data_IF_085788562201
#
_entry.id   IF_085788562201
#
_cell.length_a   1.000
_cell.length_b   1.000
_cell.length_c   1.000
_cell.angle_alpha   90.00
_cell.angle_beta   90.00
_cell.angle_gamma   90.00
#
_symmetry.space_group_name_H-M   'P 1'
#
loop_
_entity.id
_entity.type
_entity.pdbx_description
1 polymer ?
#
# COMPACT_ATOMS: atom_id res chain seq x y z
N UNK A 1 -28.60 -6.95 12.49
CA UNK A 1 -27.76 -6.82 11.53
C UNK A 1 -26.43 -6.04 11.78
N UNK A 2 -25.57 -6.66 12.19
CA UNK A 2 -24.14 -5.92 13.12
C UNK A 2 -23.12 -5.86 11.59
N UNK A 3 -23.18 -4.64 10.99
CA UNK A 3 -22.34 -4.38 9.95
C UNK A 3 -21.09 -4.12 10.46
N UNK A 4 -20.75 -3.58 11.69
CA UNK A 4 -19.60 -3.31 12.44
C UNK A 4 -18.70 -4.27 12.71
N UNK A 5 -18.97 -5.56 12.66
CA UNK A 5 -18.14 -6.66 12.67
C UNK A 5 -16.99 -6.84 11.59
N UNK A 6 -17.65 -6.49 10.51
CA UNK A 6 -16.45 -6.85 9.44
C UNK A 6 -15.67 -5.80 8.72
N UNK A 7 -14.94 -5.04 9.23
CA UNK A 7 -14.55 -3.77 9.15
C UNK A 7 -13.58 -3.34 9.51
N UNK A 8 -12.06 -3.81 9.01
CA UNK A 8 -11.15 -3.12 9.82
C UNK A 8 -10.32 -2.22 9.64
N UNK A 9 -9.74 -0.71 10.02
CA UNK A 9 -9.29 0.20 9.92
C UNK A 9 -7.94 0.42 10.63
N UNK A 10 -6.82 0.69 9.69
CA UNK A 10 -5.19 1.09 10.49
C UNK A 10 -4.98 1.88 10.07
N UNK A 11 -4.48 3.27 11.03
CA UNK A 11 -3.60 3.87 10.62
C UNK A 11 -2.25 4.04 11.64
N UNK A 12 -1.02 4.67 10.82
CA UNK A 12 0.20 4.32 11.34
C UNK A 12 0.64 5.70 10.55
N UNK A 13 1.68 6.17 11.89
CA UNK A 13 2.38 7.07 11.36
C UNK A 13 3.69 6.72 12.09
N UNK A 14 4.73 7.37 11.17
CA UNK A 14 6.36 7.13 11.35
C UNK A 14 6.89 8.12 11.26
N UNK A 15 8.24 8.53 11.75
CA UNK A 15 8.75 9.44 11.48
C UNK A 15 10.43 9.29 12.23
N UNK A 16 11.13 8.90 11.37
CA UNK A 16 12.42 8.48 11.52
C UNK A 16 13.19 9.63 10.92
N UNK A 17 14.73 10.11 11.92
CA UNK A 17 15.56 11.03 11.68
C UNK A 17 16.71 10.55 11.92
N UNK A 18 17.93 10.17 11.47
CA UNK A 18 19.28 9.76 11.57
C UNK A 18 19.99 10.97 11.16
N UNK A 19 20.68 11.17 11.98
CA UNK A 19 21.41 12.14 11.65
C UNK A 19 23.57 11.54 11.25
N UNK A 20 24.62 11.53 10.48
CA UNK A 20 25.34 10.68 10.71
C UNK A 20 26.73 12.07 10.49
N UNK A 21 27.83 11.77 11.21
CA UNK A 21 28.99 12.91 11.19
C UNK A 21 30.12 12.41 10.54
N UNK A 22 30.56 12.90 9.74
CA UNK A 22 31.83 12.66 8.64
C UNK A 22 32.58 13.48 9.43
N UNK A 23 33.52 13.04 10.30
CA UNK A 23 35.00 13.26 10.92
C UNK A 23 36.01 14.01 9.79
N UNK A 24 36.35 13.24 8.88
CA UNK A 24 36.92 13.59 7.22
C UNK A 24 36.68 14.64 7.02
N UNK A 25 35.36 14.70 6.45
CA UNK A 25 34.81 15.95 5.56
C UNK A 25 34.30 17.33 6.23
N UNK A 26 34.02 16.94 7.55
CA UNK A 26 33.50 17.89 8.81
C UNK A 26 32.24 18.26 8.33
N UNK A 27 31.72 17.35 7.86
CA UNK A 27 29.77 17.77 7.91
C UNK A 27 29.01 16.81 8.66
N UNK A 28 27.64 17.16 8.19
CA UNK A 28 26.79 16.11 9.04
C UNK A 28 25.71 16.03 7.94
N UNK A 29 25.18 15.04 7.47
CA UNK A 29 24.40 14.30 6.88
C UNK A 29 23.35 13.88 7.69
N UNK A 30 21.93 14.70 7.92
CA UNK A 30 20.55 14.42 8.32
C UNK A 30 19.67 14.19 6.90
N UNK A 31 19.45 12.67 7.74
CA UNK A 31 17.89 12.61 6.58
C UNK A 31 17.02 11.80 7.48
N UNK A 32 15.90 12.72 7.38
CA UNK A 32 14.42 12.40 7.46
C UNK A 32 13.41 11.68 6.81
N UNK A 33 12.63 11.19 7.39
CA UNK A 33 11.74 9.96 6.65
C UNK A 33 10.22 10.47 7.11
N UNK A 34 9.37 10.88 6.84
CA UNK A 34 7.86 10.47 7.42
C UNK A 34 7.30 10.30 6.36
N UNK A 35 6.32 8.52 7.36
CA UNK A 35 5.68 7.80 6.60
C UNK A 35 4.44 8.05 7.28
N UNK A 36 2.99 7.48 6.43
CA UNK A 36 1.95 7.49 6.69
C UNK A 36 1.63 6.33 6.13
N UNK A 37 0.98 5.58 6.95
CA UNK A 37 -0.01 4.21 6.43
C UNK A 37 -1.02 4.32 6.76
N UNK A 38 -2.19 3.95 6.10
CA UNK A 38 -3.92 4.06 6.06
C UNK A 38 -4.19 2.80 5.80
N UNK A 39 -4.66 2.05 6.20
CA UNK A 39 -5.14 0.54 5.40
C UNK A 39 -6.82 0.43 6.05
N UNK A 40 -7.65 -0.09 5.01
CA UNK A 40 -9.21 -0.26 6.01
C UNK A 40 -8.93 -1.53 4.77
N UNK A 41 -10.04 -2.76 5.35
CA UNK A 41 -10.85 -3.73 4.94
C UNK A 41 -11.85 -3.95 5.40
N UNK A 42 -12.88 -4.45 4.33
CA UNK A 42 -14.08 -4.81 4.56
C UNK A 42 -14.35 -6.50 3.93
N UNK A 43 -15.28 -7.16 4.77
CA UNK A 43 -15.29 -8.17 4.68
C UNK A 43 -17.32 -8.45 4.43
N UNK A 44 -17.12 -8.61 3.32
CA UNK A 44 -18.75 -9.20 3.08
C UNK A 44 -19.64 -10.26 2.91
N UNK A 45 -20.03 -10.74 3.49
CA UNK A 45 -20.52 -12.43 3.70
C UNK A 45 -21.83 -12.69 2.81
N UNK A 46 -21.88 -13.97 2.05
CA UNK A 46 -22.81 -14.00 1.69
C UNK A 46 -23.78 -12.66 0.32
N UNK A 47 -22.41 -12.81 -0.21
CA UNK A 47 -22.57 -11.69 -1.76
C UNK A 47 -22.82 -12.63 -3.24
N UNK A 48 -23.97 -12.37 -3.52
CA UNK A 48 -24.60 -12.41 -5.03
C UNK A 48 -23.90 -12.07 -6.23
N UNK A 49 -23.16 -11.96 -6.88
CA UNK A 49 -22.42 -10.83 -8.03
C UNK A 49 -23.03 -11.71 -9.05
N UNK A 50 -22.99 -12.79 -9.18
CA UNK A 50 -23.04 -13.38 -10.59
C UNK A 50 -24.55 -15.09 -9.91
N UNK A 51 -25.63 -14.46 -10.68
CA UNK A 51 -26.13 -15.72 -11.33
C UNK A 51 -26.93 -16.35 -10.52
N UNK A 52 -27.62 -16.14 -9.23
CA UNK A 52 -27.72 -17.06 -8.02
C UNK A 52 -28.98 -17.89 -8.89
N UNK A 53 -28.75 -19.63 -9.29
CA UNK A 53 -29.52 -20.05 -9.19
C UNK A 53 -30.55 -20.26 -8.51
N UNK A 54 -31.86 -20.01 -8.73
CA UNK A 54 -32.76 -20.54 -7.56
C UNK A 54 -32.94 -21.82 -7.51
N UNK A 55 -32.26 -22.37 -6.88
CA UNK A 55 -32.22 -24.13 -6.74
C UNK A 55 -31.88 -24.97 -5.87
N UNK A 56 -32.57 -25.36 -5.03
CA UNK A 56 -32.84 -26.83 -4.14
C UNK A 56 -31.21 -26.65 -2.70
N UNK A 57 -31.81 -26.73 -1.67
CA UNK A 57 -31.42 -26.98 -0.63
C UNK A 57 -30.36 -27.52 -0.47
N UNK A 58 -29.61 -27.39 0.89
CA UNK A 58 -28.41 -28.30 1.34
C UNK A 58 -27.13 -27.64 0.52
N UNK A 59 -26.36 -26.71 1.09
CA UNK A 59 -25.17 -26.08 1.16
C UNK A 59 -24.77 -24.95 0.94
N UNK A 60 -25.52 -24.09 1.05
CA UNK A 60 -25.20 -22.27 1.08
C UNK A 60 -23.45 -22.23 1.66
N UNK A 61 -23.13 -22.23 0.02
CA UNK A 61 -21.62 -22.22 0.13
C UNK A 61 -22.12 -19.90 0.01
N UNK A 62 -21.26 -19.69 1.20
CA UNK A 62 -20.91 -18.74 1.81
C UNK A 62 -20.11 -18.33 0.71
N UNK A 63 -20.62 -17.23 -0.11
CA UNK A 63 -20.04 -15.96 -0.94
C UNK A 63 -19.24 -14.95 -0.39
N UNK A 64 -18.21 -15.33 0.30
CA UNK A 64 -17.42 -13.98 0.75
C UNK A 64 -16.61 -12.83 -0.19
N UNK A 65 -17.29 -11.73 0.12
CA UNK A 65 -16.13 -10.89 -0.51
C UNK A 65 -15.19 -10.19 1.22
N UNK A 66 -14.00 -10.16 0.21
CA UNK A 66 -12.98 -9.46 1.36
C UNK A 66 -12.40 -8.05 0.32
N UNK A 67 -12.70 -7.15 0.51
CA UNK A 67 -11.87 -6.11 -0.02
C UNK A 67 -10.98 -5.43 0.95
N UNK A 68 -9.72 -4.57 0.34
CA UNK A 68 -8.47 -4.11 0.97
C UNK A 68 -8.32 -2.98 0.37
N UNK A 69 -7.88 -2.20 0.91
CA UNK A 69 -7.88 -0.78 0.72
C UNK A 69 -6.52 -0.21 1.30
N UNK A 70 -5.25 0.08 0.70
CA UNK A 70 -3.91 0.10 1.38
C UNK A 70 -3.50 1.21 0.85
N UNK A 71 -3.03 2.53 1.69
CA UNK A 71 -2.76 4.08 1.13
C UNK A 71 -0.98 3.89 2.05
N UNK A 72 -0.10 4.21 1.35
CA UNK A 72 1.23 5.07 1.96
C UNK A 72 1.57 5.83 1.39
N UNK A 73 1.95 6.81 1.82
CA UNK A 73 2.67 8.07 1.68
C UNK A 73 4.04 8.58 2.50
N UNK A 74 5.05 8.22 1.43
CA UNK A 74 6.92 8.58 2.14
C UNK A 74 6.83 9.42 1.99
N UNK A 75 7.68 10.49 2.79
CA UNK A 75 8.45 12.03 2.52
C UNK A 75 9.71 11.81 3.33
N UNK A 76 10.65 11.77 2.10
CA UNK A 76 12.19 11.26 2.67
C UNK A 76 13.39 12.33 1.86
N UNK A 77 14.23 13.03 3.19
CA UNK A 77 15.11 14.10 2.74
C UNK A 77 16.45 13.84 3.37
N UNK A 78 17.69 14.38 2.44
CA UNK A 78 18.54 14.11 3.14
C UNK A 78 19.02 15.53 2.81
N UNK A 79 19.23 16.33 3.92
CA UNK A 79 20.50 17.38 4.00
C UNK A 79 21.86 17.45 4.55
N UNK A 80 22.73 17.60 4.01
CA UNK A 80 24.01 18.00 3.59
C UNK A 80 24.42 19.22 4.39
N UNK A 81 24.98 19.38 5.60
CA UNK A 81 25.16 20.83 6.65
C UNK A 81 27.40 20.56 6.46
N UNK A 82 27.60 21.35 5.83
CA UNK A 82 29.28 21.58 5.58
C UNK A 82 29.51 22.88 6.99
N UNK A 83 29.82 22.06 8.05
CA UNK A 83 30.52 22.62 9.54
C UNK A 83 31.60 23.94 9.04
N UNK A 84 32.57 23.48 7.95
CA UNK A 84 33.33 24.63 8.06
C UNK A 84 33.16 26.12 7.42
N UNK A 85 31.95 25.69 6.36
CA UNK A 85 31.59 26.59 5.30
C UNK A 85 30.55 27.05 6.20
N UNK A 86 29.78 26.61 7.00
CA UNK A 86 27.68 26.87 7.50
C UNK A 86 27.17 26.62 6.08
N UNK A 87 27.12 26.14 5.26
CA UNK A 87 26.30 26.08 4.65
C UNK A 87 25.44 24.72 4.51
N UNK A 88 24.68 24.42 4.23
CA UNK A 88 23.35 23.26 4.01
C UNK A 88 22.87 23.56 2.83
N UNK A 89 23.08 22.22 2.04
CA UNK A 89 22.47 21.74 0.80
C UNK A 89 21.56 20.55 0.64
N UNK A 90 20.46 19.90 0.28
CA UNK A 90 20.07 19.42 -0.03
C UNK A 90 20.60 17.85 -1.03
N UNK A 91 20.85 16.99 -0.19
CA UNK A 91 21.84 16.10 -1.70
C UNK A 91 20.76 14.96 -2.20
N UNK A 92 19.55 14.70 -1.39
CA UNK A 92 18.81 14.12 -2.03
C UNK A 92 16.64 14.13 -1.44
N UNK A 93 16.40 13.75 -1.88
CA UNK A 93 14.77 13.63 -1.75
C UNK A 93 13.87 13.08 -2.40
N UNK A 94 13.18 12.69 -2.17
CA UNK A 94 12.00 11.30 -2.49
C UNK A 94 10.81 11.43 -1.69
N UNK A 95 9.95 11.64 -2.79
CA UNK A 95 8.31 11.71 -2.00
C UNK A 95 7.50 10.29 -2.53
N UNK A 96 6.95 9.51 -2.25
CA UNK A 96 6.29 8.38 -2.92
C UNK A 96 5.07 8.44 -2.28
N UNK A 97 4.05 7.91 -3.11
CA UNK A 97 2.87 7.76 -2.51
C UNK A 97 2.16 6.04 -3.46
N UNK A 98 1.50 5.33 -3.00
CA UNK A 98 1.82 3.63 -3.06
C UNK A 98 -0.08 3.64 -2.65
N UNK A 99 -1.06 3.04 -3.69
CA UNK A 99 -2.62 2.80 -3.49
C UNK A 99 -2.52 1.70 -3.53
N UNK A 100 -2.86 0.46 -2.83
CA UNK A 100 -3.26 -0.79 -3.59
C UNK A 100 -4.76 -1.21 -2.33
N UNK A 101 -5.17 -1.61 -3.94
CA UNK A 101 -6.47 -2.17 -3.72
C UNK A 101 -6.38 -3.68 -4.20
N UNK A 102 -7.38 -4.55 -3.34
CA UNK A 102 -7.10 -5.99 -3.85
C UNK A 102 -8.77 -6.47 -3.06
N UNK A 103 -9.27 -6.90 -4.26
CA UNK A 103 -10.83 -7.71 -3.82
C UNK A 103 -10.89 -9.36 -4.01
N UNK A 104 -10.87 -10.03 -2.86
CA UNK A 104 -11.30 -11.43 -2.84
C UNK A 104 -12.47 -11.70 -3.21
N UNK A 105 -12.83 -12.16 -3.93
CA UNK A 105 -14.16 -12.83 -3.80
C UNK A 105 -14.70 -14.71 -4.12
N UNK A 106 -14.96 -15.10 -3.30
CA UNK A 106 -15.16 -16.78 -2.92
C UNK A 106 -16.38 -17.30 -3.56
N UNK A 107 -16.61 -17.36 -5.32
CA UNK A 107 -17.59 -18.01 -5.36
C UNK A 107 -18.27 -19.55 -5.60
N UNK A 108 -17.37 -20.04 -4.88
CA UNK A 108 -17.82 -21.83 -4.26
C UNK A 108 -16.00 -22.02 -3.88
N UNK A 109 -16.19 -23.40 -3.21
CA UNK A 109 -15.15 -23.86 -2.60
C UNK A 109 -14.27 -24.34 -3.66
N UNK A 110 -14.16 -24.60 -4.67
CA UNK A 110 -13.03 -24.72 -6.00
C UNK A 110 -12.95 -23.35 -6.32
N UNK A 111 -13.52 -22.48 -6.46
CA UNK A 111 -13.74 -20.82 -7.33
C UNK A 111 -13.30 -19.97 -6.45
N UNK A 112 -11.91 -19.15 -6.33
CA UNK A 112 -11.89 -17.71 -5.83
C UNK A 112 -11.07 -17.17 -6.91
N UNK A 113 -12.25 -15.63 -7.40
CA UNK A 113 -11.04 -14.65 -8.08
C UNK A 113 -11.32 -13.25 -7.25
N UNK A 114 -9.69 -13.50 -7.34
CA UNK A 114 -8.77 -12.01 -7.11
C UNK A 114 -8.53 -11.45 -7.80
N UNK A 115 -9.17 -9.76 -7.64
CA UNK A 115 -8.60 -8.75 -8.34
C UNK A 115 -7.66 -8.13 -7.89
N UNK A 116 -6.90 -7.35 -8.07
CA UNK A 116 -5.96 -6.27 -7.46
C UNK A 116 -5.58 -5.09 -8.60
N UNK A 117 -5.23 -3.92 -7.90
CA UNK A 117 -4.96 -2.99 -8.60
C UNK A 117 -4.29 -1.77 -7.68
N UNK A 118 -2.52 -1.49 -8.17
CA UNK A 118 -1.62 -0.85 -7.37
C UNK A 118 -1.22 0.30 -8.62
N UNK A 119 -1.24 1.62 -7.58
CA UNK A 119 -0.85 2.49 -8.01
C UNK A 119 -0.04 3.07 -7.13
N UNK A 120 1.43 3.25 -7.71
CA UNK A 120 2.86 3.48 -7.20
C UNK A 120 3.03 4.89 -8.13
N UNK A 121 3.83 5.61 -7.31
CA UNK A 121 4.32 7.12 -8.09
C UNK A 121 4.94 8.03 -6.93
N UNK A 122 6.31 8.23 -7.47
CA UNK A 122 7.55 8.40 -6.95
C UNK A 122 8.10 10.16 -7.84
N UNK A 123 7.99 10.77 -6.62
CA UNK A 123 8.66 12.37 -7.09
C UNK A 123 9.76 12.44 -6.67
N UNK A 124 10.73 13.00 -6.87
CA UNK A 124 12.17 13.68 -6.89
C UNK A 124 12.12 14.61 -6.07
N UNK A 125 12.33 14.87 -5.29
CA UNK A 125 12.96 16.51 -4.88
C UNK A 125 13.85 17.43 -5.01
N UNK A 126 14.87 16.24 -5.17
CA UNK A 126 16.05 17.22 -5.79
C UNK A 126 16.70 16.27 -7.28
N UNK A 127 15.94 17.38 -8.20
CA UNK A 127 16.10 16.81 -9.68
C UNK A 127 17.48 17.42 -10.40
N UNK A 128 18.69 16.58 -9.99
CA UNK A 128 19.64 17.17 -11.04
C UNK A 128 19.55 15.63 -12.51
N UNK A 129 18.38 14.81 -11.53
CA UNK A 129 18.77 13.76 -13.04
C UNK A 129 17.75 12.76 -12.83
N UNK A 130 16.60 12.67 -12.38
CA UNK A 130 15.49 11.80 -11.70
C UNK A 130 14.41 12.69 -11.98
N UNK A 131 13.23 11.75 -12.59
CA UNK A 131 12.08 12.01 -13.09
C UNK A 131 11.12 11.61 -12.57
N UNK A 132 9.92 12.16 -12.12
CA UNK A 132 8.70 11.77 -11.67
C UNK A 132 8.09 10.33 -12.61
N UNK A 133 7.90 9.13 -11.48
CA UNK A 133 7.48 8.05 -12.08
C UNK A 133 6.24 8.11 -11.50
N UNK A 134 5.48 7.10 -12.43
CA UNK A 134 4.32 6.63 -11.94
C UNK A 134 4.19 5.51 -13.00
N UNK A 135 3.51 4.33 -11.78
CA UNK A 135 3.55 3.03 -12.24
C UNK A 135 1.79 2.11 -11.74
N UNK A 136 1.19 1.64 -12.77
CA UNK A 136 -0.01 1.61 -12.72
C UNK A 136 -0.12 -0.39 -12.89
N UNK A 137 -0.49 -0.95 -12.02
CA UNK A 137 -0.81 -2.48 -12.21
C UNK A 137 -2.02 -2.96 -11.97
N UNK A 138 -2.28 -3.65 -12.63
CA UNK A 138 -3.62 -4.21 -12.65
C UNK A 138 -3.89 -5.66 -12.67
N UNK A 139 -4.79 -6.71 -12.22
CA UNK A 139 -4.52 -7.93 -12.11
C UNK A 139 -5.82 -8.66 -11.80
N UNK A 140 -6.15 -9.14 -12.85
CA UNK A 140 -7.32 -10.55 -12.40
C UNK A 140 -6.35 -11.73 -12.06
N UNK A 141 -6.97 -12.97 -10.57
CA UNK A 141 -6.06 -14.38 -10.98
C UNK A 141 -7.51 -14.83 -10.39
N UNK A 142 -7.25 -15.58 -11.26
CA UNK A 142 -8.62 -17.23 -10.98
C UNK A 142 -7.98 -18.56 -10.68
N UNK A 143 -8.64 -18.87 -9.18
CA UNK A 143 -7.82 -19.72 -8.50
C UNK A 143 -8.52 -21.04 -8.34
N UNK A 144 -8.30 -22.20 -8.98
CA UNK A 144 -9.21 -23.34 -9.10
C UNK A 144 -8.25 -24.64 -7.89
N UNK A 145 -9.23 -25.09 -6.85
CA UNK A 145 -8.83 -25.69 -5.99
C UNK A 145 -9.47 -27.67 -6.27
N UNK A 146 -9.21 -27.92 -6.86
CA UNK A 146 -9.12 -29.55 -6.96
C UNK A 146 -9.41 -30.33 -5.41
N UNK A 147 -10.61 -30.83 -5.19
CA UNK A 147 -10.87 -31.15 -3.60
C UNK A 147 -11.08 -32.60 -4.48
N UNK A 148 -9.95 -33.41 -4.02
CA UNK A 148 -10.07 -34.92 -4.14
C UNK A 148 -10.86 -35.85 -3.06
#
# INVERSE_FOLDING_TARGET
MTFLNDISARLEFRKTRVMTLSTTAVQVVETTSDDITAGTGYRINGVKLFGARPGTGRNQVSNDLNMNLDFSYRNQNALCRNLREETTQATSGNRAIKLSFSADYTYSRMLTLNFYYDFQSNFPLVSTSAYPTSTHDAGMTLKFTLTR
#
